data_IF_787833163199
#
_entry.id   IF_787833163199
#
_cell.length_a   1.000
_cell.length_b   1.000
_cell.length_c   1.000
_cell.angle_alpha   90.00
_cell.angle_beta   90.00
_cell.angle_gamma   90.00
#
_symmetry.space_group_name_H-M   'P 1'
#
loop_
_entity.id
_entity.type
_entity.pdbx_description
1 polymer ?
#
# COMPACT_ATOMS: atom_id res chain seq x y z
N UNK A 1 14.50 -10.41 -10.65
CA UNK A 1 13.60 -10.13 -9.84
C UNK A 1 11.83 -9.18 -10.22
N UNK A 2 10.73 -9.47 -10.85
CA UNK A 2 10.20 -8.60 -11.00
C UNK A 2 9.02 -8.34 -9.72
N UNK A 3 8.87 -7.08 -9.47
CA UNK A 3 8.41 -6.74 -8.81
C UNK A 3 6.42 -5.62 -8.83
N UNK A 4 5.72 -6.17 -8.72
CA UNK A 4 4.05 -5.70 -8.94
C UNK A 4 4.33 -4.98 -7.77
N UNK A 5 3.52 -3.68 -7.81
CA UNK A 5 3.11 -2.45 -6.84
C UNK A 5 1.53 -2.39 -7.29
N UNK A 6 0.19 -3.53 -6.48
CA UNK A 6 -0.95 -2.94 -7.04
C UNK A 6 -1.74 -1.60 -6.19
N UNK A 7 -2.41 -0.63 -6.53
CA UNK A 7 -3.52 -0.04 -5.96
C UNK A 7 -4.78 0.42 -6.73
N UNK A 8 -5.78 0.27 -6.01
CA UNK A 8 -6.70 1.10 -6.05
C UNK A 8 -7.32 2.15 -5.66
N UNK A 9 -7.61 3.22 -6.52
CA UNK A 9 -7.79 4.64 -6.84
C UNK A 9 -9.27 4.99 -6.55
N UNK A 10 -9.75 5.88 -6.61
CA UNK A 10 -11.24 6.84 -6.34
C UNK A 10 -10.99 7.82 -5.63
N UNK A 11 -11.66 9.08 -5.91
CA UNK A 11 -11.48 10.46 -5.50
C UNK A 11 -10.39 10.59 -5.03
N UNK A 12 -10.19 12.10 -4.19
CA UNK A 12 -9.08 12.19 -3.70
C UNK A 12 -8.05 12.89 -4.56
N UNK A 13 -7.97 13.54 -5.90
CA UNK A 13 -7.48 13.99 -6.89
C UNK A 13 -5.68 13.90 -6.29
N UNK A 14 -5.69 15.05 -5.52
CA UNK A 14 -4.46 15.64 -4.90
C UNK A 14 -3.86 14.70 -4.62
N UNK A 15 -4.34 13.68 -3.37
CA UNK A 15 -3.80 12.46 -2.92
C UNK A 15 -2.84 11.47 -4.05
N UNK A 16 -4.28 11.44 -4.57
CA UNK A 16 -4.11 10.46 -6.03
C UNK A 16 -3.30 10.45 -6.36
N UNK A 17 -2.37 11.83 -7.01
CA UNK A 17 -1.34 12.91 -7.82
C UNK A 17 0.13 12.22 -6.82
N UNK A 18 -0.25 12.57 -5.74
CA UNK A 18 0.85 12.36 -5.09
C UNK A 18 1.66 11.07 -4.63
N UNK A 19 0.67 10.06 -4.45
CA UNK A 19 0.81 8.71 -4.81
C UNK A 19 1.66 8.49 -6.04
N UNK A 20 0.59 9.10 -6.82
CA UNK A 20 1.53 8.59 -8.54
C UNK A 20 2.83 8.67 -8.35
N UNK A 21 3.13 10.17 -8.04
CA UNK A 21 4.48 10.20 -8.37
C UNK A 21 5.36 9.61 -7.41
N UNK A 22 4.92 9.26 -6.18
CA UNK A 22 5.81 8.03 -5.25
C UNK A 22 5.51 7.26 -6.02
N UNK A 23 4.86 6.55 -7.02
CA UNK A 23 4.72 5.17 -7.34
C UNK A 23 5.85 5.04 -8.65
N UNK A 24 5.61 6.33 -9.74
CA UNK A 24 6.47 6.98 -10.90
C UNK A 24 7.81 6.72 -10.14
N UNK A 25 8.30 7.32 -9.15
CA UNK A 25 9.44 7.68 -8.27
C UNK A 25 10.12 6.09 -8.27
N UNK A 26 9.38 5.05 -7.49
CA UNK A 26 9.83 3.79 -7.37
C UNK A 26 9.76 2.90 -8.72
N UNK A 27 9.43 3.18 -9.33
CA UNK A 27 9.40 2.64 -11.01
C UNK A 27 10.75 2.34 -11.59
N UNK A 28 11.28 4.41 -11.88
CA UNK A 28 12.34 4.51 -12.30
C UNK A 28 13.49 3.92 -11.47
N UNK A 29 13.46 3.99 -10.02
CA UNK A 29 14.38 4.00 -9.39
C UNK A 29 14.97 2.15 -9.11
N UNK A 30 13.93 1.25 -8.91
CA UNK A 30 13.61 0.33 -8.47
C UNK A 30 13.07 -0.77 -9.83
N UNK A 31 12.62 -0.36 -10.92
CA UNK A 31 12.00 -1.21 -12.24
C UNK A 31 10.61 -1.86 -11.35
N UNK A 32 9.89 -1.14 -10.43
CA UNK A 32 8.75 -1.58 -10.61
C UNK A 32 7.88 -1.45 -11.35
N UNK A 33 6.60 -2.49 -11.42
CA UNK A 33 5.72 -2.69 -12.11
C UNK A 33 4.22 -1.98 -11.65
N UNK A 34 3.99 -0.59 -11.57
CA UNK A 34 2.96 -0.38 -11.26
C UNK A 34 1.72 -0.32 -11.50
N UNK A 35 0.49 -0.93 -11.18
CA UNK A 35 -0.66 -0.73 -11.84
C UNK A 35 -1.80 -0.11 -10.95
N UNK A 36 -2.77 0.44 -11.14
CA UNK A 36 -3.71 1.19 -10.62
C UNK A 36 -5.01 0.35 -11.38
N UNK A 37 -5.53 0.48 -10.41
CA UNK A 37 -7.11 0.42 -11.01
C UNK A 37 -8.13 1.50 -10.47
N UNK A 38 -8.63 2.05 -11.70
CA UNK A 38 -9.26 3.45 -11.54
C UNK A 38 -10.76 2.93 -11.56
N UNK A 39 -11.84 3.34 -11.22
CA UNK A 39 -13.57 3.91 -11.62
C UNK A 39 -13.96 5.14 -11.67
N UNK A 40 -13.44 5.99 -12.36
CA UNK A 40 -13.94 7.14 -12.43
C UNK A 40 -13.68 7.74 -14.00
N UNK A 41 -13.97 6.42 -14.80
CA UNK A 41 -13.12 7.15 -16.33
C UNK A 41 -11.92 7.94 -16.31
N UNK A 42 -11.88 8.59 -17.42
CA UNK A 42 -10.96 9.26 -17.76
C UNK A 42 -9.85 10.51 -16.47
N UNK A 43 -10.97 10.48 -15.39
CA UNK A 43 -10.10 11.46 -14.16
C UNK A 43 -9.31 10.29 -13.71
N UNK A 44 -9.27 9.01 -13.32
CA UNK A 44 -8.72 8.30 -13.02
C UNK A 44 -7.76 8.01 -13.82
N UNK A 45 -8.02 7.62 -15.27
CA UNK A 45 -6.90 7.10 -15.93
C UNK A 45 -5.54 8.41 -16.66
N UNK A 46 -6.24 9.62 -15.96
CA UNK A 46 -5.47 10.68 -16.96
C UNK A 46 -4.23 11.11 -15.11
N UNK A 47 -4.77 10.34 -13.70
CA UNK A 47 -3.62 10.47 -13.07
C UNK A 47 -2.35 9.20 -13.72
N UNK A 48 -3.23 8.13 -14.35
CA UNK A 48 -2.55 7.01 -14.15
C UNK A 48 -1.39 7.46 -15.36
N UNK A 49 -2.01 8.12 -16.61
CA UNK A 49 -1.17 8.33 -17.82
C UNK A 49 -0.48 9.85 -17.47
N UNK A 50 -0.46 10.66 -16.42
CA UNK A 50 0.72 11.93 -15.86
C UNK A 50 1.64 11.36 -15.44
N UNK A 51 1.28 10.05 -14.24
CA UNK A 51 2.43 9.41 -13.88
C UNK A 51 3.23 8.25 -14.73
N UNK A 52 2.46 7.90 -15.83
CA UNK A 52 3.49 6.83 -16.72
C UNK A 52 3.23 5.52 -16.32
N UNK A 53 1.65 5.34 -15.28
CA UNK A 53 1.80 4.12 -14.38
C UNK A 53 0.69 3.12 -15.54
N UNK A 54 1.11 1.68 -15.34
CA UNK A 54 -0.56 0.84 -15.67
C UNK A 54 -1.82 0.77 -15.03
N UNK A 55 -3.06 0.91 -16.31
CA UNK A 55 -4.08 1.56 -16.00
C UNK A 55 -5.12 0.49 -16.65
N UNK A 56 -6.04 -0.30 -15.39
CA UNK A 56 -7.12 -0.63 -15.55
C UNK A 56 -8.75 0.08 -14.92
N UNK A 57 -9.84 -0.23 -15.78
CA UNK A 57 -11.17 0.36 -14.86
C UNK A 57 -11.61 -0.46 -14.60
N UNK A 58 -11.95 -0.56 -13.63
CA UNK A 58 -13.23 -1.53 -12.83
C UNK A 58 -14.54 -0.95 -12.10
N UNK A 59 -15.21 -1.48 -11.82
CA UNK A 59 -16.57 -0.71 -10.49
C UNK A 59 -15.90 -0.48 -9.09
N UNK A 60 -16.23 0.34 -8.74
CA UNK A 60 -15.76 0.72 -7.43
C UNK A 60 -16.19 -0.21 -6.24
N UNK A 61 -17.09 -0.75 -6.20
CA UNK A 61 -18.07 -1.65 -5.36
C UNK A 61 -18.24 -2.92 -5.83
N UNK A 62 -17.87 -4.11 -5.50
CA UNK A 62 -17.31 -4.37 -4.42
C UNK A 62 -15.78 -4.28 -4.25
N UNK A 63 -15.60 -3.23 -3.31
CA UNK A 63 -13.96 -2.97 -3.11
C UNK A 63 -12.66 -4.66 -3.27
N UNK A 64 -13.36 -5.48 -2.53
CA UNK A 64 -12.78 -7.07 -2.97
C UNK A 64 -12.64 -7.25 -4.21
N UNK A 65 -13.90 -6.95 -5.02
CA UNK A 65 -13.56 -7.45 -6.45
C UNK A 65 -12.60 -6.85 -7.30
N UNK A 66 -12.77 -5.06 -6.96
CA UNK A 66 -11.90 -4.43 -7.32
C UNK A 66 -10.50 -4.92 -7.14
N UNK A 67 -9.87 -4.81 -5.81
CA UNK A 67 -8.81 -5.15 -5.86
C UNK A 67 -8.09 -6.63 -6.51
N UNK A 68 -9.11 -7.69 -6.14
CA UNK A 68 -8.76 -9.18 -7.09
C UNK A 68 -9.07 -8.88 -8.52
N UNK A 69 -9.63 -8.01 -9.26
CA UNK A 69 -9.35 -7.60 -10.49
C UNK A 69 -7.59 -7.04 -10.89
N UNK A 70 -7.75 -6.31 -10.04
CA UNK A 70 -6.26 -5.80 -10.10
C UNK A 70 -5.05 -6.65 -10.06
N UNK A 71 -5.43 -8.18 -9.16
CA UNK A 71 -4.28 -8.82 -8.77
C UNK A 71 -4.56 -9.59 -9.54
N UNK A 72 -5.53 -9.85 -10.09
CA UNK A 72 -5.90 -11.00 -11.61
C UNK A 72 -5.30 -9.99 -12.71
N UNK A 73 -5.44 -9.10 -13.31
CA UNK A 73 -4.39 -8.38 -14.49
C UNK A 73 -2.93 -8.38 -14.02
N UNK A 74 -2.53 -8.39 -12.74
CA UNK A 74 -1.04 -8.30 -12.62
C UNK A 74 -0.19 -9.40 -12.71
N UNK A 75 -1.28 -10.73 -12.78
CA UNK A 75 -0.87 -12.14 -13.48
C UNK A 75 0.02 -11.97 -14.77
N UNK A 76 -0.47 -10.68 -16.07
CA UNK A 76 -0.08 -10.75 -17.12
C UNK A 76 1.30 -10.57 -17.18
N UNK A 77 1.85 -9.48 -16.07
CA UNK A 77 3.37 -8.66 -16.11
C UNK A 77 4.23 -9.95 -15.40
N UNK A 78 3.60 -11.33 -14.80
CA UNK A 78 4.34 -12.27 -14.37
C UNK A 78 5.26 -12.00 -13.41
N UNK A 79 5.00 -11.01 -12.29
CA UNK A 79 6.10 -10.53 -11.24
C UNK A 79 6.11 -11.64 -10.43
N UNK A 80 7.28 -11.51 -9.38
CA UNK A 80 8.02 -12.59 -8.59
C UNK A 80 7.08 -12.57 -7.11
N UNK A 81 7.20 -10.83 -6.86
CA UNK A 81 6.41 -10.25 -6.03
C UNK A 81 5.04 -9.39 -6.37
N UNK A 82 4.08 -9.15 -5.63
CA UNK A 82 3.20 -8.49 -5.57
C UNK A 82 2.98 -7.62 -4.34
N UNK A 83 3.32 -6.22 -4.35
CA UNK A 83 3.16 -5.46 -3.26
C UNK A 83 1.60 -4.82 -3.14
N UNK A 84 0.70 -4.66 -2.43
CA UNK A 84 -0.60 -3.80 -2.34
C UNK A 84 -0.33 -2.38 -1.47
N UNK A 85 -0.99 -1.56 -1.99
CA UNK A 85 -0.54 -0.34 -1.67
C UNK A 85 -2.21 1.01 -1.46
N UNK A 86 -2.23 1.03 -0.65
CA UNK A 86 -3.58 2.06 -0.81
C UNK A 86 -3.28 3.44 -1.44
N UNK A 87 -4.09 4.20 -1.95
CA UNK A 87 -4.18 4.78 -2.97
C UNK A 87 -3.59 6.66 -2.14
N UNK A 88 -3.43 6.31 -0.56
CA UNK A 88 -2.81 7.25 0.20
C UNK A 88 -1.84 6.88 1.06
N UNK A 89 -1.33 5.50 0.29
CA UNK A 89 0.20 4.87 1.18
C UNK A 89 1.69 5.48 0.33
N UNK A 90 2.31 5.92 1.14
CA UNK A 90 3.70 6.13 0.75
C UNK A 90 4.66 5.71 0.90
N UNK A 91 5.88 5.22 0.58
CA UNK A 91 7.02 4.15 0.96
C UNK A 91 7.98 5.03 0.70
N UNK A 92 9.16 4.59 1.56
CA UNK A 92 10.46 5.27 1.35
C UNK A 92 11.15 4.49 0.35
N UNK A 93 12.33 4.80 0.26
CA UNK A 93 13.46 3.94 -0.87
C UNK A 93 13.93 3.21 -0.37
N UNK A 94 14.31 3.98 1.05
CA UNK A 94 15.18 2.30 2.32
C UNK A 94 13.67 1.40 2.74
N UNK A 95 12.48 1.74 2.75
CA UNK A 95 11.36 0.91 2.59
C UNK A 95 11.70 -0.27 1.96
N UNK A 96 11.55 0.29 0.46
CA UNK A 96 11.54 -0.69 -0.55
C UNK A 96 13.13 -1.13 -0.85
N UNK A 97 14.13 -1.21 -0.15
CA UNK A 97 15.41 -1.56 -0.26
C UNK A 97 15.13 -2.85 0.83
N UNK A 98 14.66 -2.43 1.91
CA UNK A 98 14.71 -3.74 3.23
C UNK A 98 13.15 -5.04 2.66
N UNK A 99 12.38 -4.43 1.89
CA UNK A 99 11.29 -5.28 1.47
C UNK A 99 12.40 -5.92 0.10
N UNK A 100 13.14 -5.37 -0.80
CA UNK A 100 13.49 -6.59 -1.71
C UNK A 100 14.91 -7.34 -1.15
N UNK A 101 15.76 -7.40 0.11
CA UNK A 101 16.17 -7.88 1.04
C UNK A 101 15.34 -8.98 1.20
N UNK A 102 14.32 -8.63 2.32
CA UNK A 102 13.57 -9.93 2.74
C UNK A 102 12.55 -10.92 1.43
N UNK A 103 12.58 -10.15 -0.02
CA UNK A 103 11.91 -10.65 -0.93
C UNK A 103 13.32 -11.68 -1.88
N UNK A 104 14.62 -11.47 -1.29
CA UNK A 104 15.76 -12.32 -1.99
C UNK A 104 15.51 -13.34 -0.87
N UNK A 105 15.11 -13.62 0.49
CA UNK A 105 15.77 -14.83 1.38
C UNK A 105 13.78 -15.76 1.16
N UNK A 106 13.24 -15.17 0.04
CA UNK A 106 12.55 -15.83 -0.26
C UNK A 106 11.04 -16.51 0.73
N UNK A 107 10.95 -15.32 1.43
CA UNK A 107 9.46 -15.12 2.09
C UNK A 107 8.17 -15.68 1.33
N UNK A 108 7.13 -15.72 1.68
CA UNK A 108 5.74 -16.22 1.16
C UNK A 108 5.28 -14.83 1.40
N UNK A 109 4.99 -13.94 2.71
CA UNK A 109 4.36 -13.16 2.98
C UNK A 109 5.60 -11.95 3.46
N UNK A 110 5.73 -10.85 3.49
CA UNK A 110 6.38 -9.73 3.88
C UNK A 110 5.46 -8.56 4.15
N UNK A 111 5.19 -7.75 5.07
CA UNK A 111 5.30 -7.10 6.10
C UNK A 111 5.34 -6.39 7.07
N UNK A 112 4.44 -4.81 7.47
CA UNK A 112 5.03 -3.93 8.57
C UNK A 112 4.61 -4.38 9.43
N UNK A 113 4.62 -3.99 10.69
CA UNK A 113 3.69 -3.91 11.93
C UNK A 113 3.35 -2.62 12.21
N UNK A 114 3.80 -1.72 11.60
CA UNK A 114 3.91 -0.57 12.05
C UNK A 114 3.67 0.69 10.85
N UNK A 115 3.21 1.99 11.44
CA UNK A 115 3.63 2.88 10.19
C UNK A 115 3.08 4.71 10.88
N UNK A 116 3.31 5.17 9.91
CA UNK A 116 3.38 6.87 10.02
C UNK A 116 1.62 6.84 9.89
N UNK A 117 1.30 7.72 10.22
CA UNK A 117 -0.25 8.43 9.67
C UNK A 117 0.04 10.02 9.21
N UNK A 118 -0.45 10.82 8.90
CA UNK A 118 -0.39 12.21 8.42
C UNK A 118 -1.75 12.82 8.28
N UNK A 119 -2.45 13.59 9.03
CA UNK A 119 -3.39 14.39 8.98
C UNK A 119 -2.97 15.43 8.41
N UNK A 120 -3.74 15.79 7.06
CA UNK A 120 -3.58 17.11 6.65
C UNK A 120 -4.11 18.58 7.49
N UNK A 121 -5.50 17.78 7.62
CA UNK A 121 -6.46 18.58 8.36
C UNK A 121 -5.96 19.28 9.41
N UNK A 122 -5.02 18.20 10.21
CA UNK A 122 -4.11 18.99 11.37
C UNK A 122 -2.78 19.25 11.63
N UNK A 123 -2.09 19.22 10.13
CA UNK A 123 -0.92 19.31 9.95
C UNK A 123 -0.10 18.81 11.14
N UNK A 124 -0.47 17.51 11.19
CA UNK A 124 0.33 16.43 12.19
C UNK A 124 0.43 14.95 11.95
N UNK A 125 1.67 14.35 12.15
CA UNK A 125 1.95 12.79 12.15
C UNK A 125 1.79 12.04 13.71
N UNK A 126 1.89 11.10 13.19
CA UNK A 126 1.79 10.71 14.33
C UNK A 126 1.92 8.59 13.77
N UNK A 127 2.93 8.27 14.70
CA UNK A 127 3.41 6.71 14.55
C UNK A 127 2.21 5.81 15.46
N UNK A 128 1.89 5.03 14.81
CA UNK A 128 1.12 3.72 15.05
C UNK A 128 1.47 2.68 14.98
N UNK A 129 1.65 1.93 16.22
CA UNK A 129 2.55 0.70 16.56
C UNK A 129 1.72 -0.59 16.37
N UNK A 130 0.61 -0.55 15.25
CA UNK A 130 -0.13 -2.01 14.52
C UNK A 130 -1.25 -1.90 15.18
N UNK A 131 -1.26 -3.34 15.00
CA UNK A 131 -3.11 -3.83 15.57
C UNK A 131 -2.79 -4.33 16.50
N UNK A 132 -4.03 -4.11 17.82
CA UNK A 132 -3.82 -4.51 19.34
C UNK A 132 -4.61 -6.14 19.17
N UNK A 133 -5.22 -6.28 20.28
CA UNK A 133 -5.78 -7.78 20.27
C UNK A 133 -7.10 -7.78 19.49
N UNK A 134 -7.30 -8.15 18.86
CA UNK A 134 -6.64 -10.11 19.05
C UNK A 134 -5.64 -10.24 17.73
N UNK A 135 -5.82 -9.10 16.86
CA UNK A 135 -4.65 -9.10 15.72
C UNK A 135 -2.89 -8.72 15.88
N UNK A 136 -3.31 -9.00 17.61
CA UNK A 136 -1.51 -8.17 17.51
C UNK A 136 -0.88 -9.16 16.94
N UNK A 137 0.40 -8.36 16.40
CA UNK A 137 1.95 -9.06 15.56
C UNK A 137 1.53 -9.47 14.20
N UNK A 138 -0.11 -9.33 13.57
CA UNK A 138 -0.73 -9.36 12.00
C UNK A 138 0.80 -8.50 11.66
N UNK A 139 0.93 -8.42 10.39
CA UNK A 139 1.13 -7.40 9.45
C UNK A 139 -0.02 -6.42 9.00
N UNK A 140 0.34 -4.92 8.66
CA UNK A 140 -0.73 -3.80 8.51
C UNK A 140 -0.49 -4.18 7.09
N UNK A 141 -1.83 -3.62 6.87
CA UNK A 141 -2.23 -3.94 4.86
C UNK A 141 -1.13 -2.94 3.64
N UNK A 142 -1.11 -1.55 4.15
CA UNK A 142 -0.08 -1.09 3.42
C UNK A 142 1.27 -1.49 3.19
N UNK A 143 1.07 -2.18 1.86
CA UNK A 143 3.10 -2.40 1.73
C UNK A 143 2.80 -4.02 1.71
N UNK A 144 1.73 -4.72 2.46
CA UNK A 144 1.74 -6.06 2.33
C UNK A 144 1.99 -6.47 0.54
N UNK A 145 3.54 -7.41 0.72
CA UNK A 145 3.69 -8.36 -0.35
C UNK A 145 3.66 -9.21 -0.56
N UNK A 146 3.33 -10.29 -1.56
CA UNK A 146 2.70 -11.36 -1.29
C UNK A 146 3.89 -12.28 -2.82
N UNK A 147 4.27 -13.50 -2.34
CA UNK A 147 5.46 -14.20 -3.65
C UNK A 147 4.64 -14.64 -4.46
N UNK A 148 4.99 -15.06 -5.65
CA UNK A 148 4.22 -15.41 -6.76
C UNK A 148 3.26 -16.61 -6.27
N UNK A 149 4.23 -17.98 -6.24
CA UNK A 149 3.46 -19.34 -5.46
C UNK A 149 2.11 -18.79 -4.23
N UNK A 150 2.29 -17.92 -3.40
CA UNK A 150 1.00 -17.29 -2.68
C UNK A 150 -0.06 -17.32 -2.86
N UNK A 151 0.00 -16.16 -4.42
CA UNK A 151 -0.64 -15.82 -5.29
C UNK A 151 -1.44 -16.56 -6.15
N UNK A 152 -0.86 -17.88 -6.80
CA UNK A 152 -1.06 -19.10 -7.63
C UNK A 152 -1.79 -19.73 -6.63
N UNK A 153 -1.59 -19.77 -5.52
CA UNK A 153 -2.45 -21.00 -4.08
C UNK A 153 -3.95 -20.22 -4.33
N UNK A 154 -3.67 -19.00 -4.10
CA UNK A 154 -5.20 -17.83 -4.15
C UNK A 154 -6.20 -17.54 -5.37
N UNK A 155 -5.84 -18.51 -6.22
CA UNK A 155 -5.73 -17.73 -7.76
C UNK A 155 -6.28 -16.23 -8.00
N UNK A 156 -4.84 -15.58 -7.55
CA UNK A 156 -4.48 -14.25 -7.60
C UNK A 156 -5.75 -13.17 -7.18
N UNK A 157 -6.51 -14.29 -6.25
CA UNK A 157 -8.10 -13.55 -5.93
C UNK A 157 -7.48 -13.27 -4.04
N UNK A 158 -6.79 -12.89 -3.41
CA UNK A 158 -6.52 -12.66 -1.85
C UNK A 158 -7.59 -12.54 -0.95
N UNK A 159 -8.79 -11.60 -1.78
CA UNK A 159 -9.63 -10.63 -0.81
C UNK A 159 -11.30 -11.30 -0.93
N UNK A 160 -12.08 -11.43 0.02
CA UNK A 160 -13.29 -11.89 -0.40
C UNK A 160 -14.10 -10.87 -1.17
N UNK A 161 -14.57 -11.47 -2.05
CA UNK A 161 -15.36 -10.47 -3.54
C UNK A 161 -16.01 -9.55 -2.97
N UNK A 162 -17.37 -9.92 -2.18
CA UNK A 162 -18.35 -9.13 -1.80
C UNK A 162 -18.19 -7.93 -0.79
N UNK A 163 -16.38 -7.70 -0.13
CA UNK A 163 -16.22 -7.06 0.65
C UNK A 163 -16.36 -5.21 0.11
N UNK A 164 -16.38 -4.44 1.28
CA UNK A 164 -15.72 -3.00 0.77
C UNK A 164 -15.10 -2.60 2.28
N UNK A 165 -15.10 -3.52 3.22
CA UNK A 165 -14.36 -3.24 4.50
C UNK A 165 -13.94 -4.01 5.15
N UNK A 166 -12.86 -4.30 5.67
CA UNK A 166 -12.01 -5.19 6.09
C UNK A 166 -11.49 -5.86 5.46
N UNK A 167 -10.84 -5.67 4.56
CA UNK A 167 -10.17 -6.01 3.24
C UNK A 167 -8.78 -6.80 3.99
N UNK A 168 -7.72 -6.56 5.13
CA UNK A 168 -7.06 -6.76 5.53
C UNK A 168 -7.01 -7.88 6.27
N UNK A 169 -7.54 -7.90 6.92
CA UNK A 169 -8.35 -9.68 8.21
C UNK A 169 -9.00 -10.08 7.04
N UNK A 170 -9.64 -10.02 5.69
CA UNK A 170 -10.22 -10.90 5.18
C UNK A 170 -9.38 -11.87 3.94
N UNK A 171 -8.06 -11.08 3.59
CA UNK A 171 -7.01 -11.35 2.88
C UNK A 171 -5.71 -12.37 3.99
N UNK A 172 -5.34 -11.41 5.34
CA UNK A 172 -4.99 -12.52 5.98
C UNK A 172 -5.72 -13.66 6.39
N UNK A 173 -6.82 -13.90 6.46
CA UNK A 173 -7.59 -15.12 6.84
C UNK A 173 -7.77 -15.80 5.72
N UNK A 174 -7.97 -15.47 4.61
CA UNK A 174 -7.32 -16.60 3.29
C UNK A 174 -5.99 -16.89 2.94
N UNK A 175 -5.01 -16.02 3.24
CA UNK A 175 -3.86 -16.01 3.26
C UNK A 175 -3.29 -17.37 4.01
N UNK A 176 -3.41 -16.97 5.56
CA UNK A 176 -2.58 -18.01 6.61
C UNK A 176 -3.69 -19.19 6.33
N UNK A 177 -4.90 -19.58 5.63
CA UNK A 177 -4.82 -21.20 5.63
C UNK A 177 -3.85 -22.06 4.58
N UNK A 178 -2.91 -20.68 3.90
CA UNK A 178 -1.75 -21.91 3.06
C UNK A 178 -0.34 -21.76 3.73
N UNK A 179 -0.13 -21.36 5.37
CA UNK A 179 0.75 -21.92 6.24
C UNK A 179 1.76 -21.05 5.67
N UNK A 180 1.80 -19.50 5.30
CA UNK A 180 3.17 -18.88 4.71
C UNK A 180 4.09 -18.73 5.14
N UNK A 181 5.12 -18.71 4.86
CA UNK A 181 6.26 -18.07 5.44
C UNK A 181 6.65 -16.96 5.60
N UNK A 182 6.53 -15.83 7.01
CA UNK A 182 6.30 -14.22 6.71
C UNK A 182 7.35 -13.66 7.53
N UNK A 183 8.16 -12.87 6.75
CA UNK A 183 8.88 -11.70 7.52
C UNK A 183 7.52 -10.54 8.07
N UNK A 184 8.01 -10.09 9.10
CA UNK A 184 7.54 -9.09 9.95
C UNK A 184 8.43 -8.20 9.88
N UNK A 185 7.89 -6.82 9.69
CA UNK A 185 9.32 -5.75 9.18
C UNK A 185 8.82 -4.91 10.67
N UNK A 186 9.41 -4.58 11.67
CA UNK A 186 8.95 -2.87 12.13
C UNK A 186 9.83 -2.11 11.77
N UNK A 187 8.85 -1.36 10.85
CA UNK A 187 9.29 0.13 10.03
C UNK A 187 10.47 1.41 10.90
N UNK A 188 10.06 0.93 12.92
CA UNK A 188 10.79 1.96 13.42
C UNK A 188 12.27 1.48 13.79
N UNK A 189 12.10 -0.09 13.76
CA UNK A 189 13.79 -0.58 13.96
C UNK A 189 14.98 -0.88 13.17
N UNK A 190 13.82 -0.57 11.54
CA UNK A 190 14.52 -0.73 9.98
C UNK A 190 15.40 0.52 9.91
N UNK A 191 14.49 1.54 10.49
CA UNK A 191 14.91 3.20 10.32
C UNK A 191 14.25 3.32 8.77
N UNK A 192 13.06 2.81 8.63
CA UNK A 192 12.38 2.77 7.37
C UNK A 192 11.39 3.86 7.63
N UNK A 193 10.45 4.35 6.40
CA UNK A 193 9.36 5.29 6.24
C UNK A 193 7.89 4.63 5.53
N UNK A 194 6.86 4.67 6.04
CA UNK A 194 5.74 4.13 5.05
C UNK A 194 4.84 5.02 5.88
N UNK A 195 3.89 5.90 4.83
CA UNK A 195 2.79 6.97 5.57
C UNK A 195 1.46 6.95 4.81
N UNK A 196 0.59 6.73 6.11
CA UNK A 196 -1.20 6.64 4.83
C UNK A 196 -1.08 8.03 5.58
N UNK A 197 -1.88 8.98 4.21
CA UNK A 197 -2.32 9.86 4.30
C UNK A 197 -3.86 10.28 4.55
N UNK A 198 -4.57 10.76 5.89
CA UNK A 198 -5.52 10.33 6.64
C UNK A 198 -6.59 11.52 6.01
N UNK A 199 -6.56 11.85 5.14
CA UNK A 199 -7.78 12.66 4.83
C UNK A 199 -9.41 12.39 5.40
N UNK A 200 -10.57 13.09 5.49
CA UNK A 200 -11.84 13.29 6.12
C UNK A 200 -12.45 11.92 5.04
N UNK A 201 -12.24 11.86 4.39
CA UNK A 201 -12.43 10.76 2.85
C UNK A 201 -12.30 9.42 2.59
N UNK A 202 -11.18 9.03 3.96
CA UNK A 202 -10.53 7.91 4.17
C UNK A 202 -12.04 6.93 4.83
N UNK A 203 -11.59 5.78 4.71
CA UNK A 203 -12.59 4.77 5.50
C UNK A 203 -12.30 4.67 6.61
N UNK A 204 -11.22 4.90 7.19
CA UNK A 204 -10.79 5.20 8.38
C UNK A 204 -10.04 6.14 8.62
N UNK A 205 -10.67 7.31 9.50
CA UNK A 205 -10.28 8.77 9.80
C UNK A 205 -8.92 8.66 10.60
N UNK A 206 -7.99 9.87 10.44
CA UNK A 206 -7.11 10.42 11.76
C UNK A 206 -7.87 9.98 13.15
N UNK A 207 -8.81 10.69 13.19
CA UNK A 207 -9.62 10.29 15.01
C UNK A 207 -9.88 8.81 15.27
N UNK A 208 -9.90 7.98 14.63
CA UNK A 208 -9.83 6.46 14.81
C UNK A 208 -8.97 5.76 15.09
N UNK A 209 -7.82 6.63 15.50
CA UNK A 209 -6.34 6.32 15.67
C UNK A 209 -5.83 7.30 17.24
N UNK A 210 -6.77 7.35 17.97
CA UNK A 210 -6.39 8.12 19.48
C UNK A 210 -5.15 8.52 20.04
N UNK A 211 -4.76 7.32 19.82
CA UNK A 211 -3.68 6.41 20.74
C UNK A 211 -2.07 6.49 19.87
N UNK A 212 -2.14 7.50 19.16
CA UNK A 212 -1.11 7.69 18.29
C UNK A 212 0.01 8.20 18.45
N UNK A 213 1.31 7.54 18.57
CA UNK A 213 2.78 8.47 18.94
C UNK A 213 3.14 9.55 18.91
N UNK A 214 2.85 10.59 18.76
CA UNK A 214 3.02 11.90 18.19
C UNK A 214 4.65 11.78 17.72
N UNK A 215 4.70 12.56 16.96
CA UNK A 215 5.66 12.44 16.15
C UNK A 215 6.26 13.72 15.06
N UNK A 216 8.13 13.89 14.77
CA UNK A 216 8.27 14.95 14.07
C UNK A 216 7.82 15.12 12.38
N UNK A 217 6.75 16.04 12.21
CA UNK A 217 6.93 15.98 10.24
C UNK A 217 7.98 16.56 9.19
N UNK A 218 9.46 16.73 9.95
CA UNK A 218 10.63 16.32 9.42
C UNK A 218 10.89 15.61 9.02
N UNK A 219 10.43 14.04 9.57
CA UNK A 219 10.32 12.59 8.77
C UNK A 219 10.07 12.57 7.15
N UNK A 220 8.58 13.36 6.87
CA UNK A 220 8.28 13.02 5.83
C UNK A 220 9.71 13.93 4.81
N UNK A 221 10.27 15.08 5.20
CA UNK A 221 11.23 15.68 4.32
C UNK A 221 12.31 14.90 3.93
N UNK A 222 12.74 14.08 5.33
CA UNK A 222 13.95 13.34 5.26
C UNK A 222 13.52 11.58 4.89
N UNK A 223 12.41 11.29 4.85
CA UNK A 223 12.45 9.77 4.23
C UNK A 223 11.33 10.42 2.56
N UNK A 224 10.79 10.84 2.16
CA UNK A 224 9.91 11.11 0.96
C UNK A 224 10.29 13.13 0.43
N UNK A 225 11.53 12.69 0.35
CA UNK A 225 11.93 14.49 0.00
C UNK A 225 11.60 14.95 -1.26
N UNK A 226 10.96 14.25 -2.15
CA UNK A 226 10.55 14.42 -3.44
C UNK A 226 9.22 14.68 -3.62
N UNK A 227 8.45 13.66 -2.30
CA UNK A 227 6.72 14.35 -2.54
C UNK A 227 6.74 15.02 -1.11
N UNK A 228 7.69 15.72 -0.13
CA UNK A 228 7.54 16.41 1.00
C UNK A 228 6.51 17.67 0.88
N UNK A 229 7.18 18.50 0.01
CA UNK A 229 6.41 20.14 -0.39
C UNK A 229 4.84 19.64 -0.80
N UNK A 230 4.57 18.34 -1.97
CA UNK A 230 3.14 18.43 -2.16
C UNK A 230 2.28 17.88 -0.75
N UNK A 231 2.84 16.94 -0.02
CA UNK A 231 2.57 16.01 1.56
C UNK A 231 2.16 17.81 2.13
N UNK A 232 3.14 18.12 2.55
CA UNK A 232 2.79 19.61 3.68
C UNK A 232 2.04 20.45 3.09
N UNK A 233 1.27 20.82 1.93
CA UNK A 233 0.85 21.80 1.43
C UNK A 233 -0.27 21.30 1.40
N UNK A 234 -1.13 20.37 1.25
CA UNK A 234 -2.34 19.56 1.88
C UNK A 234 -2.98 19.91 2.93
#
# INVERSE_FOLDING_TARGET
MKIGILSCIYGRPEVTDIFGHGLARLRDKFGIIPLIVGSEGEKSKNVAQKHGLLYIEYLNRPLGAKFNAGMSAMKSYKPDYVMVLGSDDLISDSFMKVFIREMKKGYDLIGTLDCYFYSPAHKRIGYWDGYSNPRRGETIGMGRTLNKKLLEKCNWQPWVHRLNQGLDGSMMSRINTYKPNVSKICVKTEDIFCLDIKTESNITAFRCYPNLIKTDTNLITKHLPCEAKQILKL
#
